data_IF_947634683521
#
_entry.id   IF_947634683521
#
_cell.length_a   1.000
_cell.length_b   1.000
_cell.length_c   1.000
_cell.angle_alpha   90.00
_cell.angle_beta   90.00
_cell.angle_gamma   90.00
#
_symmetry.space_group_name_H-M   'P 1'
#
loop_
_entity.id
_entity.type
_entity.pdbx_description
1 polymer ?
#
# COMPACT_ATOMS: atom_id res chain seq x y z
N UNK A 1 -16.06 -10.51 3.47
CA UNK A 1 -14.46 -10.66 3.67
C UNK A 1 -13.80 -10.21 2.77
N UNK A 2 -12.59 -9.03 2.31
CA UNK A 2 -12.24 -8.51 1.55
C UNK A 2 -11.55 -9.01 0.75
N UNK A 3 -11.81 -9.62 -1.05
CA UNK A 3 -10.81 -10.52 -1.86
C UNK A 3 -9.42 -10.20 -1.79
N UNK A 4 -9.69 -8.73 -1.76
CA UNK A 4 -7.86 -8.24 -1.91
C UNK A 4 -7.48 -6.61 -1.72
N UNK A 5 -6.73 -6.80 -1.43
CA UNK A 5 -6.12 -5.48 0.02
C UNK A 5 -4.82 -5.19 -1.66
N UNK A 6 -5.31 -3.37 -1.65
CA UNK A 6 -4.52 -2.78 -2.86
C UNK A 6 -3.40 -2.28 -2.22
N UNK A 7 -2.17 -1.76 -2.09
CA UNK A 7 -1.25 -1.18 -1.83
C UNK A 7 -1.05 -0.20 -3.22
N UNK A 8 -1.54 1.20 -3.06
CA UNK A 8 -1.76 2.11 -4.45
C UNK A 8 -0.62 2.84 -4.15
N UNK A 9 0.83 2.65 -4.95
CA UNK A 9 1.91 3.60 -4.64
C UNK A 9 1.69 5.43 -5.44
N UNK A 10 2.26 6.29 -4.69
CA UNK A 10 2.53 7.21 -5.72
C UNK A 10 3.69 7.49 -6.39
N UNK A 11 3.70 6.68 -7.08
CA UNK A 11 4.42 6.37 -8.61
C UNK A 11 3.88 5.94 -9.69
N UNK A 12 4.90 5.65 -10.92
CA UNK A 12 4.26 5.28 -12.15
C UNK A 12 4.97 3.86 -12.13
N UNK A 13 5.19 2.88 -12.89
CA UNK A 13 5.97 1.64 -13.31
C UNK A 13 7.02 1.56 -14.53
N UNK A 14 6.32 3.13 -14.99
CA UNK A 14 7.29 3.35 -16.47
C UNK A 14 8.08 4.02 -15.91
N UNK A 15 8.18 4.81 -15.04
CA UNK A 15 9.32 5.21 -14.34
C UNK A 15 10.57 4.34 -13.46
N UNK A 16 9.79 3.70 -12.56
CA UNK A 16 10.76 2.90 -11.97
C UNK A 16 11.32 1.93 -12.95
N UNK A 17 11.31 1.22 -13.63
CA UNK A 17 11.57 0.73 -14.83
C UNK A 17 13.14 1.44 -15.29
N UNK A 18 12.96 2.12 -15.41
CA UNK A 18 14.03 3.32 -16.40
C UNK A 18 15.51 3.40 -15.25
N UNK A 19 15.52 3.08 -14.06
CA UNK A 19 16.35 3.96 -12.67
C UNK A 19 16.67 2.91 -11.56
N UNK A 20 17.95 2.27 -12.06
CA UNK A 20 18.66 1.37 -10.86
C UNK A 20 18.86 1.57 -9.80
N UNK A 21 18.82 2.92 -9.14
CA UNK A 21 19.50 3.66 -8.12
C UNK A 21 18.24 4.82 -7.72
N UNK A 22 18.34 4.39 -6.31
CA UNK A 22 17.50 5.28 -5.53
C UNK A 22 16.22 5.87 -5.52
N UNK A 23 15.31 4.68 -5.62
CA UNK A 23 13.45 4.83 -5.74
C UNK A 23 13.24 6.37 -4.51
N UNK A 24 13.83 6.65 -3.70
CA UNK A 24 13.32 7.94 -3.25
C UNK A 24 13.33 9.26 -3.77
N UNK A 25 14.32 9.11 -5.09
CA UNK A 25 14.79 10.32 -5.88
C UNK A 25 13.75 10.43 -6.79
N UNK A 26 13.39 9.87 -7.08
CA UNK A 26 12.36 8.92 -8.63
C UNK A 26 10.85 9.47 -8.09
N UNK A 27 10.35 9.23 -7.47
CA UNK A 27 9.16 10.13 -6.62
C UNK A 27 9.98 11.26 -6.22
N UNK A 28 9.68 12.08 -7.27
CA UNK A 28 9.86 13.47 -6.80
C UNK A 28 8.87 14.42 -6.10
N UNK A 29 9.79 14.28 -4.97
CA UNK A 29 9.00 14.96 -3.59
C UNK A 29 9.14 16.33 -3.70
N UNK A 30 8.11 17.02 -4.07
CA UNK A 30 7.57 18.38 -4.41
C UNK A 30 6.78 18.95 -2.99
N UNK A 31 6.01 19.69 -2.74
CA UNK A 31 4.85 20.25 -1.96
C UNK A 31 3.80 19.26 -2.77
N UNK A 32 3.89 19.11 -4.08
CA UNK A 32 2.69 18.78 -4.36
C UNK A 32 2.58 17.39 -4.67
N UNK A 33 4.04 16.61 -4.69
CA UNK A 33 4.04 15.16 -4.70
C UNK A 33 4.79 14.79 -3.67
N UNK A 34 4.84 14.27 -2.17
CA UNK A 34 5.27 13.92 -1.89
C UNK A 34 5.69 12.73 -1.50
N UNK A 35 7.14 12.49 -0.90
CA UNK A 35 7.58 10.94 -1.07
C UNK A 35 6.78 10.03 -0.82
N UNK A 36 6.34 9.04 -1.89
CA UNK A 36 5.88 7.59 -1.52
C UNK A 36 5.88 6.58 -0.24
N UNK A 37 5.62 7.12 0.31
CA UNK A 37 5.52 5.94 1.91
C UNK A 37 5.19 4.62 1.92
N UNK A 38 4.38 4.17 0.68
CA UNK A 38 4.34 3.16 0.58
C UNK A 38 5.44 2.03 -0.32
N UNK A 39 6.20 2.77 -0.18
CA UNK A 39 7.06 2.43 -1.60
C UNK A 39 8.33 2.36 -0.40
N UNK A 40 8.30 3.50 0.86
CA UNK A 40 9.49 3.24 1.72
C UNK A 40 9.24 1.98 2.97
N UNK A 41 7.91 1.41 2.97
CA UNK A 41 7.41 0.58 3.48
C UNK A 41 7.92 -0.95 2.55
N UNK A 42 7.82 -1.01 1.71
CA UNK A 42 7.67 -2.23 0.41
C UNK A 42 9.24 -2.41 0.33
N UNK A 43 9.88 -1.35 -0.40
CA UNK A 43 11.42 -1.44 -0.92
C UNK A 43 11.89 -0.81 -0.25
N UNK A 44 11.88 0.16 0.78
CA UNK A 44 13.12 0.11 1.73
C UNK A 44 13.80 1.94 1.23
N UNK A 45 13.24 2.44 0.03
CA UNK A 45 13.65 3.42 -0.04
C UNK A 45 14.82 3.47 -1.52
N UNK A 46 15.44 2.54 -1.54
CA UNK A 46 17.03 2.46 -2.07
C UNK A 46 16.68 1.90 -3.39
N UNK A 47 15.77 0.31 -3.31
CA UNK A 47 15.72 -0.85 -4.37
C UNK A 47 14.51 -1.08 -4.96
N UNK A 48 14.33 -1.30 -5.95
CA UNK A 48 13.36 -1.95 -6.99
C UNK A 48 12.51 -3.07 -6.33
N UNK A 49 13.24 -3.56 -5.26
CA UNK A 49 12.65 -5.13 -4.65
C UNK A 49 12.30 -4.66 -3.53
N UNK A 50 11.23 -5.79 -3.33
CA UNK A 50 10.58 -6.07 -2.30
C UNK A 50 11.48 -5.75 -0.88
N UNK A 51 11.29 -5.94 0.12
CA UNK A 51 12.77 -5.97 1.37
C UNK A 51 11.94 -7.51 1.63
N UNK A 52 12.86 -7.99 3.02
CA UNK A 52 12.18 -9.57 3.30
C UNK A 52 11.19 -8.88 4.27
N UNK A 53 11.35 -8.06 4.85
CA UNK A 53 10.20 -7.30 6.65
C UNK A 53 9.19 -7.20 5.70
N UNK A 54 8.89 -6.12 4.09
CA UNK A 54 7.47 -6.28 3.82
C UNK A 54 7.30 -7.63 2.52
N UNK A 55 8.30 -8.83 2.62
CA UNK A 55 7.47 -9.67 2.16
C UNK A 55 7.11 -10.56 2.99
N UNK A 56 7.59 -10.49 4.37
CA UNK A 56 7.08 -11.41 5.53
C UNK A 56 6.07 -10.86 5.78
N UNK A 57 5.56 -9.54 6.12
CA UNK A 57 4.33 -8.58 6.39
C UNK A 57 3.56 -8.93 5.35
N UNK A 58 3.46 -9.01 4.03
CA UNK A 58 2.29 -9.33 3.16
C UNK A 58 2.00 -10.84 3.43
N UNK A 59 2.96 -12.15 3.05
CA UNK A 59 2.31 -12.98 3.99
C UNK A 59 1.76 -13.03 4.95
N UNK A 60 2.06 -12.84 6.03
CA UNK A 60 1.04 -12.38 7.50
C UNK A 60 -0.18 -11.91 7.10
N UNK A 61 -0.24 -10.24 6.33
CA UNK A 61 -1.57 -9.90 6.04
C UNK A 61 -2.20 -10.83 4.99
N UNK A 62 -2.14 -11.43 3.96
CA UNK A 62 -2.38 -12.90 3.03
C UNK A 62 -3.44 -13.73 4.63
N UNK A 63 -2.30 -14.29 5.09
CA UNK A 63 -2.55 -15.32 6.13
C UNK A 63 -4.12 -14.86 7.26
N UNK A 64 -3.52 -13.98 7.66
CA UNK A 64 -4.52 -12.96 8.88
C UNK A 64 -5.73 -12.46 8.09
N UNK A 65 -5.94 -11.41 7.27
CA UNK A 65 -7.17 -11.09 6.66
C UNK A 65 -7.91 -11.94 5.55
N UNK A 66 -7.39 -12.77 4.89
CA UNK A 66 -7.88 -13.94 3.58
C UNK A 66 -8.04 -12.98 2.31
N UNK A 67 -7.41 -11.72 2.50
CA UNK A 67 -7.15 -10.90 1.15
C UNK A 67 -5.81 -10.95 0.17
N UNK A 68 -5.69 -11.41 -0.82
CA UNK A 68 -4.81 -11.22 -1.80
C UNK A 68 -4.09 -9.71 -1.58
N UNK A 69 -2.76 -9.63 -1.39
CA UNK A 69 -2.20 -8.33 -1.62
C UNK A 69 -1.74 -8.00 -2.77
N UNK A 70 -2.59 -7.09 -3.43
CA UNK A 70 -2.13 -6.64 -4.88
C UNK A 70 -1.17 -5.57 -4.96
N UNK A 71 -0.41 -4.63 -5.31
CA UNK A 71 0.47 -3.51 -5.28
C UNK A 71 0.40 -2.99 -6.81
N UNK A 72 -0.02 -1.75 -6.42
CA UNK A 72 -0.09 -0.87 -8.00
C UNK A 72 0.14 0.54 -7.67
N UNK A 73 1.12 1.21 -9.09
CA UNK A 73 1.56 1.88 -9.83
C UNK A 73 0.44 2.64 -10.00
N UNK A 74 0.54 4.20 -10.12
CA UNK A 74 -1.06 4.96 -11.01
C UNK A 74 -1.04 4.57 -12.26
N UNK A 75 -0.24 4.10 -13.21
CA UNK A 75 -0.50 3.72 -14.67
C UNK A 75 -0.72 2.35 -14.57
N UNK A 76 -0.95 1.42 -13.36
CA UNK A 76 -1.32 0.09 -13.53
C UNK A 76 -2.62 -0.08 -13.41
N UNK A 77 -3.26 0.80 -12.51
CA UNK A 77 -5.07 0.87 -11.71
C UNK A 77 -5.83 0.43 -13.25
N UNK A 78 -6.57 -0.61 -12.43
CA UNK A 78 -7.71 -0.59 -13.16
C UNK A 78 -8.68 0.55 -13.68
N UNK A 79 -9.32 0.23 -15.02
CA UNK A 79 -10.88 1.94 -14.92
C UNK A 79 -11.63 2.19 -13.50
N UNK A 80 -11.90 0.53 -12.76
CA UNK A 80 -12.82 0.97 -12.01
C UNK A 80 -12.07 1.75 -10.72
N UNK A 81 -10.62 1.16 -10.30
CA UNK A 81 -9.86 1.59 -9.51
C UNK A 81 -9.78 3.16 -9.72
N UNK A 82 -9.14 3.78 -10.95
CA UNK A 82 -9.12 5.07 -11.40
C UNK A 82 -10.24 5.83 -11.08
N UNK A 83 -11.56 5.37 -11.52
CA UNK A 83 -12.83 6.17 -11.08
C UNK A 83 -13.07 6.22 -9.73
N UNK A 84 -12.96 5.11 -9.20
CA UNK A 84 -13.31 5.10 -7.41
C UNK A 84 -12.02 6.43 -6.43
N UNK A 85 -10.56 6.38 -7.10
CA UNK A 85 -9.83 7.02 -6.78
C UNK A 85 -10.03 8.52 -7.16
N UNK A 86 -10.48 8.63 -8.76
CA UNK A 86 -11.22 10.28 -8.75
C UNK A 86 -12.27 10.48 -8.25
N UNK A 87 -12.95 10.24 -8.23
CA UNK A 87 -14.45 10.36 -7.41
C UNK A 87 -14.50 10.02 -5.89
N UNK A 88 -13.84 9.57 -5.35
CA UNK A 88 -13.60 10.22 -3.70
C UNK A 88 -11.86 10.51 -3.46
N UNK A 89 -11.58 11.42 -4.76
CA UNK A 89 -10.48 12.45 -4.32
C UNK A 89 -9.48 11.63 -3.57
N UNK A 90 -9.05 10.18 -3.59
CA UNK A 90 -8.14 9.61 -2.87
C UNK A 90 -7.04 10.35 -2.93
N UNK A 91 -5.89 10.20 -2.19
CA UNK A 91 -4.82 10.94 -2.05
C UNK A 91 -3.79 9.83 -1.70
N UNK A 92 -2.91 10.01 -2.76
CA UNK A 92 -1.56 8.59 -2.86
C UNK A 92 -0.53 8.95 -1.61
N UNK A 93 0.06 7.88 -1.44
CA UNK A 93 0.10 6.44 -1.54
C UNK A 93 -1.51 6.09 -0.75
N UNK A 94 -1.76 4.92 -1.15
CA UNK A 94 -3.20 4.80 -0.35
C UNK A 94 -3.30 2.87 0.00
N UNK A 95 -4.24 2.43 0.70
CA UNK A 95 -4.46 1.17 1.12
C UNK A 95 -5.89 1.00 0.72
N UNK A 96 -6.23 0.25 -0.19
CA UNK A 96 -7.64 0.03 -0.46
C UNK A 96 -8.40 -0.88 -0.44
N UNK A 97 -9.43 -1.87 0.46
CA UNK A 97 -9.79 -2.98 0.23
C UNK A 97 -10.96 -3.04 -1.06
N UNK A 98 -10.76 -3.60 -1.55
CA UNK A 98 -12.36 -4.50 -2.37
C UNK A 98 -13.38 -4.95 -1.61
N UNK A 99 -14.13 -4.97 -1.73
CA UNK A 99 -15.77 -5.21 -1.31
C UNK A 99 -16.02 -6.74 -1.88
N UNK A 100 -17.15 -7.81 -1.28
CA UNK A 100 -17.28 -8.34 -1.74
C UNK A 100 -19.02 -8.11 -2.48
N UNK A 101 -19.33 -8.49 -3.69
CA UNK A 101 -20.01 -7.66 -4.26
C UNK A 101 -19.99 -6.51 -5.21
N UNK A 102 -18.70 -6.13 -5.06
CA UNK A 102 -17.54 -5.22 -5.62
C UNK A 102 -18.06 -3.57 -4.75
N UNK A 103 -16.94 -2.70 -5.78
CA UNK A 103 -16.26 -1.52 -4.60
C UNK A 103 -15.43 -1.74 -4.07
N UNK A 104 -14.83 -0.28 -3.19
CA UNK A 104 -13.26 -0.07 -2.84
C UNK A 104 -13.72 0.91 -1.80
N UNK A 105 -12.80 0.43 -1.11
CA UNK A 105 -13.06 1.66 0.33
C UNK A 105 -11.34 1.93 0.75
N UNK A 106 -11.38 2.70 0.82
CA UNK A 106 -9.95 2.98 1.93
C UNK A 106 -9.96 2.97 3.28
N UNK A 107 -8.50 2.32 3.29
CA UNK A 107 -8.56 1.27 4.79
C UNK A 107 -6.93 2.19 5.25
N UNK A 108 -5.67 2.61 4.96
CA UNK A 108 -5.16 3.27 5.39
C UNK A 108 -5.06 4.62 4.14
N UNK A 109 -4.90 5.82 4.57
CA UNK A 109 -4.35 7.08 3.94
C UNK A 109 -3.07 6.91 3.61
N UNK A 110 -2.97 8.18 2.77
CA UNK A 110 -1.75 8.84 3.05
C UNK A 110 -0.28 9.15 4.32
N UNK A 111 -1.70 9.77 5.38
CA UNK A 111 -0.75 10.11 6.49
C UNK A 111 -0.54 8.79 7.31
N UNK A 112 -1.56 7.92 7.46
CA UNK A 112 -1.22 6.81 8.50
C UNK A 112 0.16 6.04 7.72
N UNK A 113 0.08 5.73 6.28
CA UNK A 113 1.31 5.03 5.62
C UNK A 113 2.64 6.29 6.12
N UNK A 114 2.69 7.37 6.06
CA UNK A 114 3.31 8.42 6.23
C UNK A 114 4.03 8.12 7.52
N UNK A 115 3.18 7.87 8.93
CA UNK A 115 2.91 7.35 10.02
C UNK A 115 3.85 6.73 10.66
N UNK A 116 3.71 5.22 9.55
CA UNK A 116 4.68 4.49 9.21
C UNK A 116 5.79 4.23 9.05
N UNK A 117 6.31 5.31 8.68
CA UNK A 117 7.67 5.65 8.37
C UNK A 117 9.16 4.30 7.68
N UNK A 118 8.34 3.97 7.07
CA UNK A 118 8.75 2.92 5.98
C UNK A 118 8.81 1.25 6.96
N UNK A 119 8.20 1.35 8.02
CA UNK A 119 8.18 -0.05 8.99
C UNK A 119 6.75 -0.83 8.67
N UNK A 120 7.17 -1.76 8.12
CA UNK A 120 6.10 -2.79 7.65
C UNK A 120 5.14 -3.65 8.58
N UNK A 121 5.51 -3.30 9.96
CA UNK A 121 5.11 -4.20 11.15
C UNK A 121 3.98 -2.97 11.54
N UNK A 122 4.53 -1.14 11.57
CA UNK A 122 3.53 -0.52 11.62
C UNK A 122 2.17 -0.45 10.88
N UNK A 123 2.30 -0.89 9.45
CA UNK A 123 1.51 -0.82 9.02
C UNK A 123 0.43 -2.24 9.34
N UNK A 124 0.88 -3.16 9.29
CA UNK A 124 0.17 -4.53 9.94
C UNK A 124 -0.48 -3.83 11.58
N UNK A 125 -0.14 -3.51 12.27
CA UNK A 125 -0.89 -2.92 13.06
C UNK A 125 -1.88 -2.19 13.07
N UNK A 126 -2.00 -0.78 12.21
CA UNK A 126 -2.72 -0.25 11.16
C UNK A 126 -3.88 -0.97 10.84
N UNK A 127 -3.79 -1.70 10.61
CA UNK A 127 -4.73 -2.86 9.76
C UNK A 127 -5.50 -3.81 10.85
N UNK A 128 -4.70 -4.31 11.57
CA UNK A 128 -5.65 -4.72 12.64
C UNK A 128 -6.61 -3.65 13.45
N UNK A 129 -5.68 -2.63 13.86
CA UNK A 129 -6.45 -1.30 14.17
C UNK A 129 -7.76 -1.22 13.53
N UNK A 130 -7.75 -1.00 12.17
CA UNK A 130 -9.13 -0.69 11.47
C UNK A 130 -9.81 -1.99 10.90
N UNK A 131 -9.17 -3.15 11.61
CA UNK A 131 -10.40 -4.86 11.79
C UNK A 131 -10.02 -5.04 10.45
N UNK A 132 -9.03 -5.04 9.42
CA UNK A 132 -8.78 -5.80 8.45
C UNK A 132 -8.23 -7.17 8.58
N UNK A 133 -7.49 -7.26 9.61
CA UNK A 133 -6.53 -8.75 9.89
C UNK A 133 -7.56 -8.89 11.39
N UNK A 134 -7.12 -10.01 11.13
CA UNK A 134 -7.69 -10.91 13.09
C UNK A 134 -6.51 -10.55 13.86
N UNK A 135 -7.18 -9.95 15.23
CA UNK A 135 -6.28 -9.60 16.17
C UNK A 135 -6.21 -10.84 16.47
N UNK A 136 -4.97 -10.86 16.89
CA UNK A 136 -4.38 -12.50 17.62
C UNK A 136 -5.34 -11.96 18.90
N UNK A 137 -6.01 -13.27 19.30
CA UNK A 137 -6.77 -14.34 20.30
C UNK A 137 -5.17 -14.04 21.13
N UNK A 138 -5.45 -13.36 22.28
CA UNK A 138 -4.79 -13.66 23.38
C UNK A 138 -5.27 -14.82 24.20
N UNK A 139 -4.38 -16.14 23.83
CA UNK A 139 -4.72 -17.21 24.21
C UNK A 139 -4.25 -17.43 25.97
N UNK A 140 -5.60 -17.25 26.52
CA UNK A 140 -5.42 -17.15 28.15
C UNK A 140 -4.63 -18.73 28.11
#
# INVERSE_FOLDING_TARGET
MSATLYILYNADASVMGKLKYGYRKICKSSEENPACAACDITHGGLSLQETPAWMNAKKQIEAESGSKVVQWHRDELSSEMKEFVTSKQVRYPAVVAGKDGGGFEVVMDSSELAACKGDAQKMIEGLREKGIMQQKQASL
#
